data_IF_915536661762
#
_entry.id   IF_915536661762
#
_cell.length_a   1.000
_cell.length_b   1.000
_cell.length_c   1.000
_cell.angle_alpha   90.00
_cell.angle_beta   90.00
_cell.angle_gamma   90.00
#
_symmetry.space_group_name_H-M   'P 1'
#
loop_
_entity.id
_entity.type
_entity.pdbx_description
1 polymer ?
#
# COMPACT_ATOMS: atom_id res chain seq x y z
N UNK A 1 -3.29 14.82 -2.38
CA UNK A 1 -4.58 14.24 -0.95
C UNK A 1 -3.52 13.59 0.12
N UNK A 2 -4.46 13.79 1.35
CA UNK A 2 -3.80 13.51 2.24
C UNK A 2 -4.06 11.55 2.19
N UNK A 3 -3.04 11.29 2.69
CA UNK A 3 -2.80 10.14 2.73
C UNK A 3 -3.38 9.36 4.62
N UNK A 4 -4.26 8.68 4.45
CA UNK A 4 -4.88 7.97 6.00
C UNK A 4 -4.48 6.34 5.76
N UNK A 5 -4.20 5.71 7.14
CA UNK A 5 -4.07 4.39 7.53
C UNK A 5 -2.48 4.49 7.30
N UNK A 6 -1.71 4.77 7.33
CA UNK A 6 -0.54 4.45 7.05
C UNK A 6 0.61 4.32 8.72
N UNK A 7 -0.58 4.14 9.72
CA UNK A 7 -0.13 2.97 10.74
C UNK A 7 0.38 1.78 10.22
N UNK A 8 1.16 1.64 11.02
CA UNK A 8 2.39 0.91 10.32
C UNK A 8 2.21 -0.67 11.58
N UNK A 9 1.46 -1.89 11.08
CA UNK A 9 1.54 -2.84 11.95
C UNK A 9 2.86 -3.58 11.25
N UNK A 10 3.41 -4.90 12.60
CA UNK A 10 4.28 -5.19 12.47
C UNK A 10 4.45 -6.01 11.09
N UNK A 11 3.15 -6.42 10.21
CA UNK A 11 3.11 -7.53 9.62
C UNK A 11 3.18 -7.23 8.08
N UNK A 12 3.06 -5.87 7.46
CA UNK A 12 3.91 -5.62 6.20
C UNK A 12 4.63 -4.29 6.37
N UNK A 13 4.93 -3.58 5.39
CA UNK A 13 5.51 -2.69 4.84
C UNK A 13 5.76 -1.56 4.03
N UNK A 14 5.39 -0.38 4.43
CA UNK A 14 4.71 0.90 3.09
C UNK A 14 5.94 1.28 2.65
N UNK A 15 6.22 1.67 1.48
CA UNK A 15 7.32 1.98 0.96
C UNK A 15 6.82 3.46 0.16
N UNK A 16 7.44 4.58 0.51
CA UNK A 16 7.16 5.99 0.20
C UNK A 16 7.49 6.14 -1.71
N UNK A 17 6.92 6.26 -2.28
CA UNK A 17 7.26 6.87 -3.48
C UNK A 17 6.85 8.11 -4.02
N UNK A 18 5.81 8.51 -4.63
CA UNK A 18 5.47 10.04 -4.71
C UNK A 18 4.36 10.51 -3.57
N UNK A 19 5.21 10.70 -2.48
CA UNK A 19 4.67 10.91 -1.45
C UNK A 19 5.75 12.29 -0.45
N UNK A 20 5.07 13.44 -0.03
CA UNK A 20 5.87 14.35 0.77
C UNK A 20 4.97 14.87 1.73
N UNK A 21 5.46 15.14 3.11
CA UNK A 21 4.29 15.94 4.21
C UNK A 21 4.14 17.30 3.67
N UNK A 22 2.76 17.48 4.28
CA UNK A 22 2.44 18.97 4.17
C UNK A 22 2.86 19.42 5.37
N UNK A 23 2.51 20.66 5.57
CA UNK A 23 2.85 21.70 6.59
C UNK A 23 2.15 21.42 7.97
N UNK A 24 0.94 20.68 7.96
CA UNK A 24 0.63 19.92 9.17
C UNK A 24 1.33 18.46 9.79
N UNK A 25 2.34 18.23 8.92
CA UNK A 25 3.20 17.23 8.92
C UNK A 25 2.61 15.37 8.31
N UNK A 26 1.36 15.91 8.21
CA UNK A 26 0.87 14.30 7.49
C UNK A 26 1.21 14.42 6.16
N UNK A 27 1.38 13.22 5.98
CA UNK A 27 1.59 12.70 4.15
C UNK A 27 0.34 12.65 3.68
N UNK A 28 1.02 13.04 2.00
CA UNK A 28 0.33 13.61 1.20
C UNK A 28 0.96 13.01 -0.33
N UNK A 29 0.12 12.63 -1.46
CA UNK A 29 0.57 12.31 -2.63
C UNK A 29 1.01 13.71 -3.02
N UNK A 30 2.22 13.32 -4.06
CA UNK A 30 2.99 14.18 -4.87
C UNK A 30 3.80 12.88 -6.03
N UNK A 31 3.25 12.57 -6.95
CA UNK A 31 3.22 11.69 -8.03
C UNK A 31 2.54 10.77 -8.44
N UNK A 32 2.52 10.05 -9.38
CA UNK A 32 1.60 9.12 -10.63
C UNK A 32 1.41 8.03 -9.31
N UNK A 33 2.82 7.61 -8.95
CA UNK A 33 3.01 5.98 -7.89
C UNK A 33 2.84 6.39 -6.41
N UNK A 34 2.38 6.47 -5.70
CA UNK A 34 2.52 7.10 -4.38
C UNK A 34 3.16 5.87 -3.51
N UNK A 35 2.37 5.18 -3.14
CA UNK A 35 2.74 3.82 -2.14
C UNK A 35 3.18 2.64 -2.57
N UNK A 36 3.59 1.86 -2.15
CA UNK A 36 4.28 0.07 -2.25
C UNK A 36 4.07 -0.56 -1.25
N UNK A 37 2.92 -1.11 -0.88
CA UNK A 37 2.46 -1.96 0.07
C UNK A 37 2.65 -3.52 -0.22
N UNK A 38 3.67 -4.28 1.02
CA UNK A 38 4.53 -5.30 0.71
C UNK A 38 4.11 -5.87 2.03
N UNK A 39 3.55 -7.32 1.77
CA UNK A 39 3.60 -8.31 2.92
C UNK A 39 4.51 -9.38 2.43
N UNK A 40 4.42 -10.32 3.82
CA UNK A 40 5.85 -11.25 3.30
C UNK A 40 5.01 -12.13 4.34
N UNK A 41 5.06 -13.80 3.54
CA UNK A 41 4.45 -14.82 4.15
C UNK A 41 5.68 -16.12 3.38
N UNK A 42 5.32 -17.39 4.59
CA UNK A 42 6.30 -18.67 3.61
C UNK A 42 5.12 -19.02 2.43
N UNK A 43 3.69 -19.36 2.35
CA UNK A 43 3.32 -18.81 1.40
C UNK A 43 2.78 -18.05 0.65
N UNK A 44 3.17 -18.11 -1.54
CA UNK A 44 2.82 -16.76 -2.05
C UNK A 44 1.42 -16.66 -2.09
N UNK A 45 0.29 -17.57 -1.94
CA UNK A 45 -1.00 -17.09 -1.54
C UNK A 45 -1.40 -16.42 -0.38
N UNK A 46 -0.57 -16.65 0.47
CA UNK A 46 -0.58 -15.53 2.20
C UNK A 46 -0.35 -14.56 2.11
N UNK A 47 0.79 -14.56 1.64
CA UNK A 47 1.38 -13.16 1.29
C UNK A 47 0.74 -12.17 0.23
N UNK A 48 0.31 -12.67 -0.75
CA UNK A 48 -0.83 -11.62 -1.65
C UNK A 48 -2.18 -11.06 -0.68
N UNK A 49 -2.80 -12.63 -0.06
CA UNK A 49 -3.89 -11.86 0.56
C UNK A 49 -3.68 -10.48 1.84
N UNK A 50 -2.51 -10.76 2.62
CA UNK A 50 -2.05 -9.91 3.78
C UNK A 50 -1.40 -8.69 2.75
N UNK A 51 -0.77 -8.75 1.73
CA UNK A 51 -0.70 -7.14 0.62
C UNK A 51 -1.70 -6.81 0.35
N UNK A 52 -2.89 -7.58 0.24
CA UNK A 52 -4.47 -6.86 -0.60
C UNK A 52 -5.19 -6.14 1.36
N UNK A 53 -5.06 -7.15 1.96
CA UNK A 53 -5.78 -6.78 3.25
C UNK A 53 -5.10 -5.49 3.72
N UNK A 54 -3.49 -5.36 4.09
CA UNK A 54 -3.34 -4.08 4.29
C UNK A 54 -3.51 -3.13 3.38
N UNK A 55 -3.13 -3.18 2.00
CA UNK A 55 -3.33 -2.17 1.23
C UNK A 55 -4.93 -1.31 1.39
N UNK A 56 -5.89 -2.50 2.00
CA UNK A 56 -7.02 -2.28 2.09
C UNK A 56 -7.37 -1.13 2.72
N UNK A 57 -6.44 -0.68 4.16
CA UNK A 57 -6.58 0.09 5.38
C UNK A 57 -6.09 1.17 4.91
N UNK A 58 -5.19 1.67 3.52
CA UNK A 58 -4.85 2.99 3.55
C UNK A 58 -5.08 3.17 2.19
N UNK A 59 -5.89 4.46 2.22
CA UNK A 59 -6.38 5.18 1.53
C UNK A 59 -6.06 6.41 1.37
N UNK A 60 -6.70 7.53 -0.19
CA UNK A 60 -6.71 8.94 0.06
C UNK A 60 -7.45 9.24 -1.55
N UNK A 61 -7.77 10.18 -1.86
CA UNK A 61 -8.41 10.98 -3.10
C UNK A 61 -8.22 10.18 -4.32
N UNK A 62 -9.41 9.79 -4.92
CA UNK A 62 -8.74 8.87 -6.10
C UNK A 62 -7.82 7.79 -6.13
N UNK A 63 -6.95 7.29 -5.09
CA UNK A 63 -6.67 5.88 -4.83
C UNK A 63 -6.83 4.84 -5.98
N UNK A 64 -5.80 4.71 -6.75
CA UNK A 64 -6.21 3.43 -7.79
C UNK A 64 -5.12 2.51 -7.35
N UNK A 65 -5.36 1.51 -7.41
CA UNK A 65 -4.62 -0.23 -7.39
C UNK A 65 -4.82 -1.10 -8.52
N UNK A 66 -4.03 -1.92 -8.54
CA UNK A 66 -4.62 -3.27 -9.17
C UNK A 66 -5.03 -4.33 -8.34
N UNK A 67 -6.61 -4.87 -8.37
CA UNK A 67 -6.58 -5.88 -7.75
C UNK A 67 -6.16 -7.71 -7.58
N UNK A 68 -5.28 -7.74 -9.15
CA UNK A 68 -4.99 -8.97 -9.61
C UNK A 68 -3.30 -9.17 -9.27
N UNK A 69 -2.68 -8.42 -8.67
CA UNK A 69 -1.43 -8.47 -8.52
C UNK A 69 -1.19 -9.74 -7.53
N UNK A 70 -0.29 -10.96 -7.66
CA UNK A 70 -0.24 -11.72 -7.56
C UNK A 70 -0.95 -13.04 -7.42
N UNK A 71 -2.18 -12.84 -8.10
CA UNK A 71 -3.21 -13.95 -8.42
C UNK A 71 -3.49 -14.79 -8.98
N UNK A 72 -2.58 -14.02 -10.35
CA UNK A 72 -3.14 -14.76 -12.03
C UNK A 72 -1.69 -15.12 -12.35
N UNK A 73 -1.75 -16.25 -13.26
CA UNK A 73 -0.63 -16.78 -14.07
C UNK A 73 0.16 -17.28 -13.05
N UNK A 74 -0.04 -18.40 -11.75
CA UNK A 74 1.26 -18.67 -10.88
C UNK A 74 1.14 -20.40 -11.29
N UNK A 75 0.75 -20.44 -12.53
CA UNK A 75 1.33 -22.24 -12.85
C UNK A 75 2.39 -22.86 -13.51
#
# INVERSE_FOLDING_TARGET
>A
DVIRGLETESDFRVYHAGTRKNADGAWETNGGRVLAVVAGAPERAEAVEKAHEAAAGIDFDGSQRRSDIGRLHFE
#
